data_IF_654485714679
#
_entry.id   IF_654485714679
#
_cell.length_a   1.000
_cell.length_b   1.000
_cell.length_c   1.000
_cell.angle_alpha   90.00
_cell.angle_beta   90.00
_cell.angle_gamma   90.00
#
_symmetry.space_group_name_H-M   'P 1'
#
loop_
_entity.id
_entity.type
_entity.pdbx_description
1 polymer ?
#
# COMPACT_ATOMS: atom_id res chain seq x y z
N UNK A 1 13.70 -70.60 -30.86
CA UNK A 1 13.04 -70.12 -29.81
C UNK A 1 13.38 -68.80 -29.19
N UNK A 2 13.83 -67.45 -29.65
CA UNK A 2 14.49 -66.23 -29.08
C UNK A 2 15.41 -65.36 -30.21
N UNK A 3 14.32 -64.83 -31.19
CA UNK A 3 14.12 -64.06 -31.97
C UNK A 3 13.12 -62.95 -32.76
N UNK A 4 11.92 -62.91 -32.03
CA UNK A 4 10.56 -62.51 -32.52
C UNK A 4 10.19 -61.67 -31.45
N UNK A 5 11.10 -61.77 -30.54
CA UNK A 5 10.57 -60.69 -29.52
C UNK A 5 11.24 -59.12 -29.95
N UNK A 6 12.72 -58.94 -30.19
CA UNK A 6 13.18 -57.74 -30.51
C UNK A 6 12.30 -56.73 -31.59
N UNK A 7 12.00 -57.00 -32.87
CA UNK A 7 10.78 -56.05 -33.39
C UNK A 7 9.37 -55.83 -32.61
N UNK A 8 8.87 -56.30 -31.68
CA UNK A 8 8.09 -55.81 -31.47
C UNK A 8 7.69 -54.73 -30.17
N UNK A 9 9.09 -53.97 -30.04
CA UNK A 9 9.30 -52.80 -29.52
C UNK A 9 9.92 -51.77 -29.80
N UNK A 10 10.14 -52.36 -30.79
CA UNK A 10 10.80 -50.97 -32.09
C UNK A 10 9.83 -49.98 -32.06
N UNK A 11 8.48 -50.34 -32.78
CA UNK A 11 7.72 -49.13 -32.61
C UNK A 11 6.85 -48.13 -31.79
N UNK A 12 7.18 -49.07 -30.32
CA UNK A 12 6.35 -48.14 -29.01
C UNK A 12 7.95 -47.28 -28.81
N UNK A 13 9.43 -47.69 -29.14
CA UNK A 13 10.25 -46.61 -28.89
C UNK A 13 10.38 -45.40 -29.99
N UNK A 14 10.04 -45.85 -30.91
CA UNK A 14 9.94 -44.63 -31.76
C UNK A 14 8.86 -43.48 -30.99
N UNK A 15 7.39 -43.99 -31.18
CA UNK A 15 6.25 -43.38 -30.46
C UNK A 15 6.77 -42.79 -29.89
N UNK A 16 7.28 -43.07 -28.67
CA UNK A 16 7.92 -42.59 -27.35
C UNK A 16 8.94 -41.29 -28.46
N UNK A 17 9.78 -41.58 -28.71
CA UNK A 17 10.47 -40.01 -29.31
C UNK A 17 9.66 -39.11 -30.33
N UNK A 18 8.63 -39.49 -30.58
CA UNK A 18 8.00 -38.99 -31.18
C UNK A 18 7.37 -37.56 -30.29
N UNK A 19 6.80 -38.32 -29.18
CA UNK A 19 5.65 -37.44 -28.26
C UNK A 19 6.94 -36.41 -27.17
N UNK A 20 8.01 -36.77 -27.09
CA UNK A 20 9.42 -36.58 -26.34
C UNK A 20 9.28 -35.01 -26.87
N UNK A 21 9.33 -34.34 -28.54
CA UNK A 21 9.37 -33.45 -28.76
C UNK A 21 8.41 -32.22 -28.46
N UNK A 22 7.33 -32.69 -28.05
CA UNK A 22 6.32 -32.12 -27.69
C UNK A 22 6.10 -31.17 -26.58
N UNK A 23 6.99 -31.44 -25.30
CA UNK A 23 6.43 -30.87 -24.56
C UNK A 23 8.32 -30.07 -23.95
N UNK A 24 8.13 -29.16 -24.42
CA UNK A 24 8.83 -27.95 -23.70
C UNK A 24 7.88 -27.90 -22.58
N UNK A 25 8.18 -28.02 -21.36
CA UNK A 25 8.25 -27.56 -19.83
C UNK A 25 8.48 -26.34 -20.08
N UNK A 26 7.45 -24.91 -20.17
CA UNK A 26 7.79 -23.40 -20.36
C UNK A 26 9.10 -23.47 -19.21
N UNK A 27 9.85 -23.19 -19.01
CA UNK A 27 10.92 -23.64 -17.97
C UNK A 27 10.29 -21.73 -17.13
N UNK A 28 10.05 -22.56 -15.55
CA UNK A 28 9.60 -21.17 -14.62
C UNK A 28 10.76 -20.36 -14.68
N UNK A 29 11.19 -19.73 -14.30
CA UNK A 29 12.74 -19.10 -14.40
C UNK A 29 12.43 -19.78 -12.98
N UNK A 30 14.00 -19.91 -12.66
CA UNK A 30 15.16 -20.45 -11.54
C UNK A 30 14.51 -19.67 -10.64
N UNK A 31 14.11 -19.78 -9.33
CA UNK A 31 13.69 -18.72 -7.87
C UNK A 31 15.53 -18.10 -8.00
N UNK A 32 16.62 -18.53 -8.24
CA UNK A 32 17.74 -17.95 -8.42
C UNK A 32 17.81 -16.34 -9.37
N UNK A 33 17.32 -16.20 -10.15
CA UNK A 33 16.79 -15.13 -10.92
C UNK A 33 15.85 -14.06 -10.02
N UNK A 34 14.93 -14.49 -9.41
CA UNK A 34 14.49 -14.06 -8.85
C UNK A 34 14.98 -13.48 -7.38
N UNK A 35 15.86 -14.12 -7.28
CA UNK A 35 16.74 -13.77 -5.44
C UNK A 35 18.04 -12.95 -6.21
N UNK A 36 18.60 -12.90 -7.24
CA UNK A 36 19.58 -12.20 -7.87
C UNK A 36 19.12 -10.72 -8.15
N UNK A 37 17.82 -10.48 -8.62
CA UNK A 37 17.61 -8.87 -8.22
C UNK A 37 17.19 -8.41 -6.96
N UNK A 38 17.21 -9.46 -6.14
CA UNK A 38 16.70 -8.92 -4.52
C UNK A 38 18.50 -8.81 -3.88
N UNK A 39 18.94 -9.03 -4.38
CA UNK A 39 20.68 -9.51 -3.93
C UNK A 39 21.64 -7.74 -3.64
N UNK A 40 20.52 -6.64 -4.11
CA UNK A 40 21.03 -5.21 -3.58
C UNK A 40 20.24 -4.90 -2.21
N UNK A 41 20.59 -5.71 -1.56
CA UNK A 41 20.06 -5.24 -0.18
C UNK A 41 21.80 -4.88 0.60
N UNK A 42 22.15 -3.65 0.32
CA UNK A 42 23.49 -4.16 1.11
C UNK A 42 22.76 -3.69 2.61
N UNK A 43 23.69 -4.61 3.87
CA UNK A 43 23.08 -4.80 4.93
C UNK A 43 24.71 -3.85 5.52
N UNK A 44 24.80 -3.07 6.58
CA UNK A 44 25.73 -2.58 6.83
C UNK A 44 26.36 -1.45 5.94
N UNK A 45 25.58 -0.04 6.17
CA UNK A 45 26.39 0.95 5.32
C UNK A 45 25.58 2.27 5.12
N UNK A 46 24.22 2.02 4.85
CA UNK A 46 23.32 2.85 3.80
C UNK A 46 23.25 3.95 4.52
N UNK A 47 23.21 5.14 4.69
CA UNK A 47 22.42 6.53 4.85
C UNK A 47 21.06 6.63 3.62
N UNK A 48 20.72 5.78 3.00
CA UNK A 48 19.73 5.36 2.59
C UNK A 48 19.01 4.34 2.36
N UNK A 49 18.33 3.17 3.19
CA UNK A 49 17.30 2.28 2.98
C UNK A 49 16.43 3.31 1.98
N UNK A 50 16.84 2.82 0.53
CA UNK A 50 15.81 2.86 -0.31
C UNK A 50 14.14 2.02 0.11
N UNK A 51 13.10 3.15 -0.42
CA UNK A 51 11.71 3.21 -0.18
C UNK A 51 11.41 1.74 -0.55
N UNK A 52 10.09 1.55 -0.18
CA UNK A 52 9.64 0.02 -0.69
C UNK A 52 9.47 0.28 -2.11
N UNK A 53 10.21 -1.13 -2.90
CA UNK A 53 10.16 -1.24 -4.36
C UNK A 53 8.42 -0.85 -4.91
N UNK A 54 8.35 -0.06 -5.81
CA UNK A 54 7.05 -0.10 -6.29
C UNK A 54 6.41 -1.50 -6.97
N UNK A 55 7.29 -2.18 -7.61
CA UNK A 55 7.06 -3.81 -8.04
C UNK A 55 6.59 -4.70 -6.81
N UNK A 56 6.98 -4.19 -5.72
CA UNK A 56 6.37 -4.99 -4.21
C UNK A 56 5.10 -5.01 -4.35
N UNK A 57 5.04 -3.41 -4.03
CA UNK A 57 3.82 -2.33 -3.43
C UNK A 57 2.16 -2.90 -5.20
N UNK A 58 2.95 -3.60 -5.97
CA UNK A 58 1.69 -3.71 -7.30
C UNK A 58 1.85 -5.18 -7.26
N UNK A 59 2.27 -6.03 -6.67
CA UNK A 59 2.50 -7.66 -6.50
C UNK A 59 0.48 -7.94 -6.27
N UNK A 60 0.10 -8.73 -7.31
CA UNK A 60 -0.98 -9.28 -7.32
C UNK A 60 -1.16 -9.79 -5.38
N UNK A 61 -2.67 -9.58 -5.19
CA UNK A 61 -2.61 -10.55 -3.78
C UNK A 61 -3.80 -11.01 -4.30
N UNK A 62 -4.31 -12.55 -3.18
CA UNK A 62 -5.62 -12.93 -2.56
C UNK A 62 -6.67 -12.34 -1.87
N UNK A 63 -7.80 -12.19 -1.95
CA UNK A 63 -8.80 -12.28 -0.55
C UNK A 63 -8.41 -12.93 0.47
N UNK A 64 -8.08 -11.97 1.53
CA UNK A 64 -8.12 -13.22 3.00
C UNK A 64 -9.12 -12.71 3.89
N UNK A 65 -8.74 -14.26 4.71
CA UNK A 65 -10.29 -13.99 6.12
C UNK A 65 -9.45 -13.20 6.81
N UNK A 66 -9.90 -12.67 8.03
CA UNK A 66 -9.25 -12.02 9.24
C UNK A 66 -8.71 -10.97 9.36
N UNK A 67 -8.57 -10.08 7.88
CA UNK A 67 -7.68 -8.83 7.80
C UNK A 67 -8.43 -7.59 8.51
N UNK A 68 -9.39 -7.56 9.28
CA UNK A 68 -10.58 -6.26 9.39
C UNK A 68 -11.73 -6.07 8.45
N UNK A 69 -12.68 -5.50 9.18
CA UNK A 69 -14.47 -5.47 8.90
C UNK A 69 -14.37 -3.87 8.18
N UNK A 70 -14.27 -3.59 6.97
CA UNK A 70 -14.56 -1.94 6.54
C UNK A 70 -15.78 -2.20 5.26
N UNK A 71 -16.83 -2.13 5.86
CA UNK A 71 -18.21 -2.50 5.38
C UNK A 71 -19.23 -1.16 4.52
N UNK A 72 -17.85 -0.56 3.88
CA UNK A 72 -18.08 0.93 3.12
C UNK A 72 -18.44 0.81 1.73
N UNK A 73 -19.68 0.75 1.24
CA UNK A 73 -19.98 0.89 -0.18
C UNK A 73 -19.37 2.25 -0.97
N UNK A 74 -18.63 1.98 -1.89
CA UNK A 74 -18.21 2.36 -3.32
C UNK A 74 -18.87 2.98 -4.12
N UNK A 75 -18.50 3.63 -4.95
CA UNK A 75 -19.47 3.92 -6.28
C UNK A 75 -19.04 2.71 -7.64
N UNK A 76 -18.08 1.96 -7.08
CA UNK A 76 -17.51 0.81 -8.09
C UNK A 76 -19.00 0.15 -7.85
N UNK A 77 -18.68 -0.65 -9.21
CA UNK A 77 -19.80 -2.03 -9.73
C UNK A 77 -19.11 -3.08 -9.58
N UNK A 78 -17.76 -3.43 -9.59
CA UNK A 78 -17.09 -4.74 -9.12
C UNK A 78 -16.88 -5.12 -7.81
N UNK A 79 -17.91 -6.15 -7.14
CA UNK A 79 -18.16 -7.32 -6.21
C UNK A 79 -16.66 -7.12 -5.80
N UNK A 80 -15.65 -7.43 -6.79
CA UNK A 80 -14.09 -8.15 -6.44
C UNK A 80 -13.87 -6.76 -6.31
N UNK A 81 -13.56 -5.48 -6.63
CA UNK A 81 -12.86 -4.41 -6.67
C UNK A 81 -13.28 -4.09 -5.30
N UNK A 82 -14.60 -3.98 -5.33
CA UNK A 82 -15.37 -3.54 -3.68
C UNK A 82 -14.32 -4.54 -2.68
N UNK A 83 -14.28 -6.49 -2.73
CA UNK A 83 -13.78 -6.47 -1.68
C UNK A 83 -11.95 -6.57 -1.60
N UNK A 84 -11.59 -6.10 -2.40
CA UNK A 84 -10.41 -6.28 -2.37
C UNK A 84 -9.85 -4.61 -1.50
N UNK A 85 -10.69 -3.21 -1.81
CA UNK A 85 -10.92 -2.18 -1.50
C UNK A 85 -11.01 -2.32 0.21
N UNK A 86 -11.84 -3.03 0.69
CA UNK A 86 -12.19 -3.58 1.74
C UNK A 86 -11.41 -3.72 2.36
N UNK A 87 -10.82 -5.04 2.01
CA UNK A 87 -9.16 -5.86 2.35
C UNK A 87 -7.94 -5.07 3.08
N UNK A 88 -7.67 -3.81 1.54
CA UNK A 88 -6.83 -2.54 1.67
C UNK A 88 -6.89 -1.75 2.74
N UNK A 89 -8.67 -1.31 3.13
CA UNK A 89 -8.70 -0.58 4.16
C UNK A 89 -8.62 -0.85 5.42
N UNK A 90 -8.68 -2.80 5.74
CA UNK A 90 -8.35 -3.62 7.12
C UNK A 90 -7.11 -3.51 7.02
N UNK A 91 -5.99 -3.57 6.13
CA UNK A 91 -4.74 -3.76 6.40
C UNK A 91 -4.23 -1.76 6.40
N UNK A 92 -5.08 -0.63 6.07
CA UNK A 92 -4.57 0.41 5.92
C UNK A 92 -4.38 0.59 7.70
N UNK A 93 -5.73 0.10 7.71
CA UNK A 93 -6.23 0.44 9.36
C UNK A 93 -5.52 -0.59 10.74
N UNK A 94 -5.03 -1.09 9.84
CA UNK A 94 -3.97 -2.39 10.89
C UNK A 94 -2.62 -2.13 10.37
N UNK A 95 -2.02 -1.20 9.76
CA UNK A 95 -1.01 -0.61 9.44
C UNK A 95 0.13 -1.46 8.78
N UNK A 96 -0.62 -2.59 8.69
CA UNK A 96 0.06 -3.29 7.65
C UNK A 96 0.19 -2.68 5.83
N UNK A 97 0.81 -1.63 5.98
CA UNK A 97 1.29 -0.92 4.82
C UNK A 97 0.96 -1.26 3.19
N UNK A 98 1.99 -1.92 3.18
CA UNK A 98 2.59 -2.92 1.60
C UNK A 98 1.33 -3.62 1.56
N UNK A 99 0.65 -4.29 2.23
CA UNK A 99 -0.57 -5.03 1.86
C UNK A 99 -1.49 -4.38 1.42
N UNK A 100 -1.63 -3.21 1.79
CA UNK A 100 -2.90 -2.51 1.52
C UNK A 100 -2.72 -1.50 0.22
N UNK A 101 -1.49 -1.45 -0.01
CA UNK A 101 -1.17 -0.83 -1.44
C UNK A 101 -1.30 -2.44 -2.50
N UNK A 102 -0.93 -3.31 -2.30
CA UNK A 102 -0.87 -4.23 -2.97
C UNK A 102 -2.59 -4.70 -3.17
N UNK A 103 -3.30 -4.42 -1.91
CA UNK A 103 -5.07 -4.71 -2.38
C UNK A 103 -5.31 -3.52 -3.26
N UNK A 104 -5.34 -2.37 -2.72
CA UNK A 104 -5.59 -1.58 -3.37
C UNK A 104 -5.43 -1.30 -4.82
N UNK A 105 -3.78 -1.64 -5.09
CA UNK A 105 -3.53 -1.89 -7.08
C UNK A 105 -4.52 -2.75 -7.14
N UNK A 106 -4.64 -4.46 -6.73
CA UNK A 106 -5.65 -5.19 -7.03
C UNK A 106 -6.99 -4.69 -7.52
N UNK A 107 -7.45 -4.05 -6.54
CA UNK A 107 -8.97 -3.45 -6.74
C UNK A 107 -9.07 -2.42 -7.96
N UNK A 108 -7.84 -1.62 -8.39
CA UNK A 108 -7.71 -1.10 -9.53
C UNK A 108 -8.41 -1.96 -10.94
N UNK A 109 -7.15 -3.00 -10.20
CA UNK A 109 -7.19 -4.12 -11.75
C UNK A 109 -8.71 -4.83 -12.30
N UNK A 110 -9.21 -4.91 -10.79
CA UNK A 110 -10.76 -5.23 -11.48
C UNK A 110 -11.71 -3.75 -11.24
N UNK A 111 -11.47 -2.74 -11.08
CA UNK A 111 -12.14 -1.47 -11.29
C UNK A 111 -11.02 -0.28 -11.60
N UNK A 112 -10.78 0.16 -12.50
CA UNK A 112 -9.88 0.91 -13.29
C UNK A 112 -10.21 2.65 -12.49
N UNK A 113 -11.29 2.41 -12.37
CA UNK A 113 -12.24 4.10 -12.34
C UNK A 113 -12.83 3.80 -10.67
N UNK A 114 -12.18 3.13 -9.77
CA UNK A 114 -12.67 3.11 -8.36
C UNK A 114 -11.75 4.43 -7.67
N UNK A 115 -12.21 5.49 -8.01
CA UNK A 115 -11.78 7.04 -6.56
C UNK A 115 -11.21 6.74 -5.61
N UNK A 116 -12.06 5.54 -4.90
CA UNK A 116 -11.45 5.31 -3.17
C UNK A 116 -10.47 5.03 -3.47
N UNK A 117 -9.81 3.99 -4.31
CA UNK A 117 -8.90 2.64 -4.14
C UNK A 117 -7.57 3.93 -4.27
N UNK A 118 -7.73 4.73 -4.86
CA UNK A 118 -6.38 5.87 -5.20
C UNK A 118 -6.73 6.40 -3.90
N UNK A 119 -7.63 7.03 -3.09
CA UNK A 119 -7.56 7.72 -1.83
C UNK A 119 -6.83 7.13 -1.01
N UNK A 120 -7.24 5.72 -1.22
CA UNK A 120 -6.52 5.08 -0.27
C UNK A 120 -4.87 4.39 -0.28
N UNK A 121 -4.25 4.51 -1.57
CA UNK A 121 -3.28 4.65 -2.49
C UNK A 121 -2.35 5.89 -1.67
N UNK A 122 -3.06 6.78 -1.93
CA UNK A 122 -2.40 8.17 -1.43
C UNK A 122 -2.40 8.21 -0.24
N UNK A 123 -3.10 7.64 1.27
CA UNK A 123 -3.25 7.47 2.29
C UNK A 123 -1.62 6.43 2.73
N UNK A 124 -1.68 5.37 1.98
CA UNK A 124 -0.49 4.26 2.25
C UNK A 124 0.64 4.98 2.19
N UNK A 125 0.75 5.89 0.56
CA UNK A 125 2.37 6.58 -0.06
C UNK A 125 2.40 7.64 1.57
N UNK A 126 1.29 8.11 1.78
CA UNK A 126 1.78 9.49 3.10
C UNK A 126 2.58 8.41 4.28
N UNK A 127 1.82 7.52 4.41
CA UNK A 127 2.17 7.04 5.45
C UNK A 127 3.81 6.06 5.76
N UNK A 128 4.07 5.60 4.43
CA UNK A 128 5.38 5.22 3.82
C UNK A 128 6.38 6.53 3.58
N UNK A 129 5.93 7.81 4.42
CA UNK A 129 6.58 8.55 4.24
C UNK A 129 7.38 9.52 2.06
N UNK A 130 6.63 8.27 1.65
CA UNK A 130 6.64 9.21 -0.31
C UNK A 130 5.61 10.28 -0.76
N UNK A 131 5.68 11.36 -0.27
CA UNK A 131 4.79 12.87 -0.77
C UNK A 131 4.66 12.72 -1.84
N UNK A 132 5.42 12.12 -2.78
CA UNK A 132 5.24 12.16 -4.72
C UNK A 132 4.15 11.54 -4.90
N UNK A 133 4.46 9.84 -4.28
CA UNK A 133 3.43 9.30 -4.89
C UNK A 133 2.11 9.14 -4.11
N UNK A 134 1.98 9.58 -2.70
CA UNK A 134 0.82 10.47 -2.30
C UNK A 134 0.05 11.59 -2.93
N UNK A 135 0.71 12.44 -3.48
CA UNK A 135 -0.06 13.52 -4.38
C UNK A 135 -0.28 13.10 -5.78
N UNK A 136 0.80 11.89 -6.73
CA UNK A 136 0.26 11.66 -7.96
C UNK A 136 -1.12 10.04 -7.73
N UNK A 137 -1.05 9.89 -6.29
CA UNK A 137 -2.60 9.03 -6.30
C UNK A 137 -3.57 9.69 -5.97
N UNK A 138 -3.48 10.90 -5.39
CA UNK A 138 -4.41 12.27 -4.98
C UNK A 138 -4.86 12.52 -6.52
N UNK A 139 -4.22 12.96 -7.32
CA UNK A 139 -4.52 13.30 -8.44
C UNK A 139 -5.72 12.30 -9.55
N UNK A 140 -4.75 10.88 -9.73
CA UNK A 140 -5.33 9.99 -10.08
C UNK A 140 -6.95 10.02 -10.13
N UNK A 141 -6.98 10.11 -8.41
CA UNK A 141 -8.97 10.19 -7.37
C UNK A 141 -9.45 11.13 -8.04
N UNK A 142 -8.59 12.78 -8.15
CA UNK A 142 -9.48 14.00 -8.96
C UNK A 142 -9.50 13.73 -10.46
N UNK A 143 -9.01 13.03 -11.44
CA UNK A 143 -9.35 13.04 -12.43
C UNK A 143 -10.24 12.27 -12.75
N UNK A 144 -10.50 11.16 -11.67
CA UNK A 144 -11.58 10.40 -12.14
C UNK A 144 -13.23 10.81 -11.24
N UNK A 145 -12.99 11.65 -10.40
CA UNK A 145 -13.92 12.24 -9.60
C UNK A 145 -15.26 12.14 -10.14
N UNK A 146 -15.23 12.35 -11.95
CA UNK A 146 -16.73 12.04 -12.39
C UNK A 146 -17.55 10.65 -11.72
N UNK A 147 -17.05 9.72 -11.65
CA UNK A 147 -17.24 8.11 -11.33
C UNK A 147 -17.34 7.97 -10.18
N UNK A 148 -16.94 9.13 -8.97
CA UNK A 148 -16.87 8.91 -7.57
C UNK A 148 -18.78 9.73 -7.29
N UNK A 149 -18.95 9.02 -6.43
CA UNK A 149 -20.48 9.87 -5.35
C UNK A 149 -20.24 10.70 -4.92
N UNK A 150 -20.88 11.84 -4.12
CA UNK A 150 -20.63 13.14 -3.76
C UNK A 150 -19.79 12.56 -2.46
N UNK A 151 -19.68 11.72 -1.62
CA UNK A 151 -19.99 11.24 -0.76
C UNK A 151 -17.63 11.44 -0.77
N UNK A 152 -17.55 10.30 -2.17
CA UNK A 152 -16.08 10.22 -2.58
C UNK A 152 -15.51 11.09 -2.73
N UNK A 153 -16.27 12.11 -3.46
CA UNK A 153 -15.81 13.31 -4.19
C UNK A 153 -15.15 14.57 -3.01
N UNK A 154 -16.09 14.45 -1.37
CA UNK A 154 -15.25 14.70 -0.81
C UNK A 154 -13.94 13.80 0.45
N UNK A 155 -13.71 13.00 0.17
CA UNK A 155 -12.72 12.37 0.55
C UNK A 155 -11.38 12.72 -0.55
N UNK A 156 -11.55 13.15 -1.82
CA UNK A 156 -10.69 13.59 -2.65
C UNK A 156 -10.31 15.05 -2.06
N UNK A 157 -11.50 15.82 -1.87
CA UNK A 157 -11.44 17.31 -1.63
C UNK A 157 -10.42 17.19 -0.40
N UNK A 158 -10.86 15.98 0.95
CA UNK A 158 -10.34 16.12 1.79
C UNK A 158 -8.68 15.75 1.87
N UNK A 159 -8.32 14.88 0.84
CA UNK A 159 -6.90 14.44 0.68
C UNK A 159 -6.30 15.50 0.83
N UNK A 160 -6.24 16.61 -0.80
CA UNK A 160 -5.33 17.71 -0.83
C UNK A 160 -5.33 18.43 0.27
N UNK A 161 -6.64 18.95 0.94
CA UNK A 161 -6.26 19.57 2.33
C UNK A 161 -5.66 19.01 3.45
N UNK A 162 -5.32 17.87 3.76
CA UNK A 162 -5.00 16.53 4.85
C UNK A 162 -3.07 16.93 3.92
N UNK A 163 -3.01 16.20 2.95
CA UNK A 163 -1.12 16.35 2.19
C UNK A 163 -0.63 17.91 2.54
N UNK A 164 -1.58 18.78 1.74
CA UNK A 164 -1.00 20.70 2.20
C UNK A 164 -0.35 20.78 3.70
N UNK A 165 -1.22 19.91 4.81
CA UNK A 165 -1.01 20.36 6.40
C UNK A 165 0.47 18.92 6.31
N UNK A 166 0.34 18.33 5.72
CA UNK A 166 1.54 17.52 6.22
C UNK A 166 2.67 17.38 5.65
N UNK A 167 2.57 18.42 4.66
CA UNK A 167 3.61 19.13 4.24
C UNK A 167 4.48 20.46 4.51
N UNK A 168 3.99 20.44 5.71
CA UNK A 168 3.88 21.53 6.91
C UNK A 168 3.29 21.52 8.29
N UNK A 169 4.09 19.98 9.20
CA UNK A 169 3.40 19.58 10.32
C UNK A 169 3.22 20.45 11.56
N UNK A 170 4.12 21.06 11.18
CA UNK A 170 4.17 22.26 12.29
C UNK A 170 2.99 23.57 12.53
N UNK A 171 2.73 24.18 11.14
CA UNK A 171 1.71 25.20 10.33
C UNK A 171 0.38 24.94 11.31
N UNK A 172 0.35 25.48 12.24
CA UNK A 172 -1.11 25.45 12.58
C UNK A 172 -2.32 25.92 12.13
N UNK A 173 -1.87 26.72 11.16
CA UNK A 173 -2.66 27.42 10.36
C UNK A 173 -4.05 26.38 9.26
N UNK A 174 -2.99 25.27 8.85
CA UNK A 174 -2.77 24.30 7.97
C UNK A 174 -3.40 23.24 8.74
N UNK A 175 -3.36 23.02 9.93
CA UNK A 175 -3.88 21.90 10.96
C UNK A 175 -5.51 22.62 10.52
N UNK A 176 -5.57 23.54 11.12
CA UNK A 176 -7.02 24.06 11.29
C UNK A 176 -7.72 24.40 10.56
N UNK A 177 -7.26 24.04 8.87
CA UNK A 177 -7.78 24.42 7.79
C UNK A 177 -8.34 22.85 7.50
N UNK A 178 -8.09 21.92 8.05
CA UNK A 178 -7.80 20.33 7.35
C UNK A 178 -8.83 20.09 8.66
N UNK A 179 -8.51 20.57 9.81
CA UNK A 179 -9.55 20.12 10.90
C UNK A 179 -11.30 20.47 10.56
N UNK A 180 -11.25 22.21 9.93
CA UNK A 180 -12.24 22.81 9.81
C UNK A 180 -12.89 21.94 8.68
N UNK A 181 -12.26 21.40 7.62
CA UNK A 181 -12.67 20.56 6.30
C UNK A 181 -13.27 19.58 6.57
N UNK A 182 -12.58 19.10 7.49
CA UNK A 182 -13.15 17.38 7.65
C UNK A 182 -14.44 17.91 9.04
N UNK A 183 -14.81 18.63 9.56
CA UNK A 183 -15.72 19.04 10.04
C UNK A 183 -16.99 19.33 9.63
N UNK A 184 -16.75 20.18 8.04
CA UNK A 184 -17.82 20.25 7.32
C UNK A 184 -18.32 18.70 6.51
N UNK A 185 -17.46 17.76 6.04
CA UNK A 185 -17.85 16.68 5.50
C UNK A 185 -18.21 16.05 6.34
N UNK A 186 -17.87 15.86 7.93
CA UNK A 186 -18.48 14.89 8.85
C UNK A 186 -20.11 15.12 9.43
N UNK A 187 -20.32 17.06 8.55
CA UNK A 187 -21.73 17.53 8.88
C UNK A 187 -22.53 16.50 7.79
N UNK A 188 -22.01 16.69 6.41
CA UNK A 188 -22.71 16.54 5.02
C UNK A 188 -23.00 15.21 5.26
N UNK A 189 -21.73 14.12 5.48
CA UNK A 189 -21.99 12.57 5.56
C UNK A 189 -22.08 11.71 6.84
N UNK A 190 -23.17 12.25 7.93
CA UNK A 190 -22.15 11.97 9.52
C UNK A 190 -22.36 10.52 9.43
N UNK A 191 -23.42 9.65 8.20
CA UNK A 191 -22.74 7.98 8.31
C UNK A 191 -21.47 7.45 8.02
N UNK A 192 -20.35 8.32 7.07
CA UNK A 192 -19.37 7.47 6.88
C UNK A 192 -18.26 7.67 8.41
N UNK A 193 -17.47 6.42 8.50
CA UNK A 193 -17.11 6.38 9.74
C UNK A 193 -15.59 6.65 9.36
N UNK A 194 -15.39 6.78 8.24
CA UNK A 194 -14.17 6.98 7.75
C UNK A 194 -13.55 8.44 8.01
N UNK A 195 -14.73 9.36 7.82
CA UNK A 195 -14.80 10.35 7.97
C UNK A 195 -14.33 11.10 9.64
N UNK A 196 -15.41 10.23 10.52
CA UNK A 196 -15.11 10.28 12.11
C UNK A 196 -14.07 9.95 12.60
N UNK A 197 -13.26 8.88 12.04
CA UNK A 197 -12.03 8.14 12.76
C UNK A 197 -10.70 9.15 11.72
N UNK A 198 -10.79 10.14 10.72
CA UNK A 198 -10.14 10.88 10.30
C UNK A 198 -10.44 12.41 11.23
N UNK A 199 -11.41 12.41 11.46
CA UNK A 199 -11.91 14.08 12.46
C UNK A 199 -10.93 13.39 13.74
N UNK A 200 -11.28 12.33 14.27
CA UNK A 200 -10.75 11.50 15.50
C UNK A 200 -8.92 11.97 15.78
N UNK A 201 -8.59 11.62 14.29
CA UNK A 201 -6.87 11.63 14.33
C UNK A 201 -6.47 13.40 13.89
N UNK A 202 -7.24 13.80 13.65
CA UNK A 202 -6.59 15.41 13.13
C UNK A 202 -6.70 16.03 14.21
N UNK A 203 -7.03 15.79 15.85
CA UNK A 203 -7.11 16.25 16.92
C UNK A 203 -6.23 15.76 17.95
N UNK A 204 -5.31 15.06 17.07
CA UNK A 204 -3.74 14.32 18.32
C UNK A 204 -2.52 15.39 17.71
N UNK A 205 -2.93 16.12 17.34
CA UNK A 205 -1.92 18.07 17.25
C UNK A 205 -1.08 17.60 15.86
N UNK A 206 -0.43 16.86 14.85
CA UNK A 206 -0.45 16.85 13.97
C UNK A 206 -1.35 15.99 12.68
N UNK A 207 -1.25 16.63 11.13
CA UNK A 207 -2.52 16.27 10.55
C UNK A 207 -2.06 14.96 9.36
N UNK A 208 -1.09 14.00 10.17
CA UNK A 208 -0.59 13.24 9.86
C UNK A 208 -1.68 11.93 10.14
N UNK A 209 -2.12 10.57 9.75
CA UNK A 209 -2.78 9.64 10.46
C UNK A 209 -1.12 8.59 11.00
N UNK A 210 -0.73 8.89 10.95
CA UNK A 210 0.67 8.20 11.70
C UNK A 210 0.51 8.45 13.11
N UNK A 211 -0.19 7.30 13.69
CA UNK A 211 -0.01 7.36 15.35
C UNK A 211 1.55 7.96 15.91
N UNK A 212 1.48 8.87 17.07
CA UNK A 212 2.78 9.29 17.15
C UNK A 212 4.27 8.48 17.92
N UNK A 213 3.71 6.97 17.51
CA UNK A 213 5.16 6.20 17.54
C UNK A 213 5.62 5.75 16.57
N UNK A 214 5.12 6.18 15.39
CA UNK A 214 6.41 6.13 13.81
C UNK A 214 6.81 7.08 13.58
N UNK A 215 6.96 8.16 13.86
CA UNK A 215 7.77 9.30 13.64
C UNK A 215 8.80 9.84 15.22
N UNK A 216 8.42 9.05 16.90
CA UNK A 216 9.71 9.10 17.17
C UNK A 216 11.19 8.16 17.00
N UNK A 217 11.01 7.07 16.32
CA UNK A 217 11.89 6.31 15.93
C UNK A 217 12.45 7.12 14.90
N UNK A 218 12.26 8.15 14.15
CA UNK A 218 13.45 8.87 13.34
C UNK A 218 14.10 10.02 13.54
N UNK A 219 13.22 10.68 14.85
CA UNK A 219 13.98 12.01 15.51
C UNK A 219 14.84 11.13 16.65
N UNK A 220 14.57 10.15 17.45
CA UNK A 220 15.61 9.08 18.09
C UNK A 220 16.19 9.03 17.40
N UNK A 221 16.76 8.11 16.33
CA UNK A 221 17.85 8.13 15.80
C UNK A 221 18.87 8.92 15.08
N UNK A 222 18.47 10.09 14.59
CA UNK A 222 18.82 11.15 14.29
C UNK A 222 19.74 11.91 15.33
N UNK A 223 19.35 11.83 16.89
CA UNK A 223 20.18 12.42 18.07
C UNK A 223 21.11 11.29 18.53
N UNK A 224 21.25 10.13 18.34
CA UNK A 224 22.07 9.21 18.38
C UNK A 224 23.37 8.77 17.53
N UNK A 225 23.19 9.55 15.99
CA UNK A 225 23.95 9.79 14.79
C UNK A 225 24.82 10.60 15.29
N UNK A 226 24.22 12.00 15.84
CA UNK A 226 25.32 12.71 15.82
C UNK A 226 25.69 13.34 17.59
N UNK A 227 26.81 12.43 17.30
CA UNK A 227 27.41 12.18 18.56
C UNK A 227 28.20 13.08 18.76
N UNK A 228 27.91 14.41 19.49
CA UNK A 228 28.61 15.66 19.94
C UNK A 228 28.93 15.39 21.37
N UNK A 229 30.17 15.14 21.45
CA UNK A 229 30.70 14.58 23.60
C UNK A 229 29.64 15.33 24.00
N UNK A 230 29.02 15.76 25.15
CA UNK A 230 29.54 15.72 26.51
C UNK A 230 27.39 15.28 26.48
N UNK A 231 27.15 14.35 27.64
CA UNK A 231 26.20 14.09 28.35
C UNK A 231 26.87 14.44 29.78
N UNK A 232 26.25 15.90 30.17
CA UNK A 232 26.41 16.20 31.51
C UNK A 232 24.69 15.55 31.84
N UNK A 233 24.23 14.67 32.06
CA UNK A 233 23.30 14.34 33.08
C UNK A 233 22.89 15.05 34.45
N UNK A 234 21.32 15.90 34.24
CA UNK A 234 20.91 16.26 34.98
C UNK A 234 19.89 16.05 35.01
N UNK A 235 19.57 14.94 35.91
CA UNK A 235 18.36 14.64 36.37
C UNK A 235 17.92 15.86 37.60
N UNK A 236 16.51 16.11 36.78
CA UNK A 236 15.76 16.76 37.40
C UNK A 236 14.35 15.85 37.60
N UNK A 237 14.20 15.56 38.58
CA UNK A 237 12.84 15.27 39.06
C UNK A 237 11.58 17.02 39.54
N UNK A 238 10.51 17.11 38.68
CA UNK A 238 9.28 17.34 39.20
C UNK A 238 8.58 16.95 38.02
#
# INVERSE_FOLDING_TARGET
MKRVHLYSFLPVLLLARLLSNFFEPESRPSEESLVRDLSQIPVCGLSHVGGVPDALLKQTVVLRSGVGQFATLTSSKSEKAQAYFEQGMGYLHGYALIEAARSFHEALRHDSTMVMAHVGLSRVFMELDDNKAAYESAEAAQKLAQFASEREQAHVELRFVQLKAVDSLHNKTLLNEYRSAIKRQVKRFPQDAELWLMAGNAYEGLASDAGRVHRRRVLLSMKMCCGSSQITLRHTIF
#
